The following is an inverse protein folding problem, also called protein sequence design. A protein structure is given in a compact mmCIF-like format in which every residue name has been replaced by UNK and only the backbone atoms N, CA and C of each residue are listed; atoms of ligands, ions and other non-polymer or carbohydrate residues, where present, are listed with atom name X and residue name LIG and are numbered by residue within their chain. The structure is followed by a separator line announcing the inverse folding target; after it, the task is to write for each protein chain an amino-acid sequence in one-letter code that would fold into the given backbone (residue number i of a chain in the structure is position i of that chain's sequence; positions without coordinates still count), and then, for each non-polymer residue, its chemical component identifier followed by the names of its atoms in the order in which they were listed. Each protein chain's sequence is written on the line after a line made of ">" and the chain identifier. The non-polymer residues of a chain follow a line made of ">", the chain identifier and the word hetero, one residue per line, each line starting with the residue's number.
data_IF_894384664265
#
_entry.id   IF_894384664265
#
_cell.length_a   1.000
_cell.length_b   1.000
_cell.length_c   1.000
_cell.angle_alpha   90.00
_cell.angle_beta   90.00
_cell.angle_gamma   90.00
#
_symmetry.space_group_name_H-M   'P 1'
#
loop_
_entity.id
_entity.type
_entity.pdbx_description
1 polymer ?
#
# COMPACT_ATOMS: atom_id res chain seq x y z
N UNK A 1 -15.03 -13.09 16.32
CA UNK A 1 -15.20 -12.30 15.73
C UNK A 1 -15.57 -13.26 14.07
N UNK A 2 -16.18 -13.60 13.49
CA UNK A 2 -16.44 -14.13 12.33
C UNK A 2 -16.17 -12.88 11.08
N UNK A 3 -15.16 -13.62 10.52
CA UNK A 3 -14.75 -12.89 9.47
C UNK A 3 -15.40 -12.54 8.27
N UNK A 4 -15.71 -11.65 7.56
CA UNK A 4 -17.08 -11.59 6.39
C UNK A 4 -15.79 -11.70 5.19
N UNK A 5 -16.55 -13.23 5.04
CA UNK A 5 -16.28 -13.97 3.90
C UNK A 5 -17.39 -12.89 2.67
N UNK A 6 -18.05 -12.62 3.10
CA UNK A 6 -18.49 -11.64 2.16
C UNK A 6 -17.90 -10.71 1.38
N UNK A 7 -16.80 -9.93 2.34
CA UNK A 7 -16.10 -8.86 2.01
C UNK A 7 -14.56 -9.15 0.86
N UNK A 8 -14.21 -10.45 1.72
CA UNK A 8 -13.28 -10.69 1.02
C UNK A 8 -13.27 -11.59 -0.84
N UNK A 9 -14.28 -11.81 -0.60
CA UNK A 9 -15.09 -12.26 -1.90
C UNK A 9 -15.54 -10.84 -2.75
N UNK A 10 -16.15 -9.94 -2.12
CA UNK A 10 -16.26 -8.99 -3.37
C UNK A 10 -14.82 -8.27 -3.32
N UNK A 11 -13.71 -7.95 -2.97
CA UNK A 11 -12.36 -7.23 -3.10
C UNK A 11 -11.37 -8.20 -4.27
N UNK A 12 -12.11 -9.86 -3.86
CA UNK A 12 -11.13 -10.50 -4.26
C UNK A 12 -11.93 -10.41 -6.26
N UNK A 13 -13.36 -10.30 -6.15
CA UNK A 13 -14.09 -10.03 -7.29
C UNK A 13 -13.63 -8.44 -8.38
N UNK A 14 -13.89 -7.36 -7.51
CA UNK A 14 -12.96 -6.03 -8.15
C UNK A 14 -11.89 -6.42 -8.67
N UNK A 15 -10.95 -6.98 -7.72
CA UNK A 15 -9.32 -7.60 -7.81
C UNK A 15 -9.14 -7.86 -9.57
N UNK A 16 -9.95 -9.03 -9.78
CA UNK A 16 -10.03 -9.92 -11.04
C UNK A 16 -10.20 -9.16 -12.07
N UNK A 17 -11.81 -8.37 -11.72
CA UNK A 17 -11.84 -7.20 -13.09
C UNK A 17 -11.14 -6.50 -13.40
N UNK A 18 -10.45 -5.61 -12.54
CA UNK A 18 -9.51 -3.98 -12.42
C UNK A 18 -8.64 -5.22 -13.48
N UNK A 19 -7.62 -6.05 -13.09
CA UNK A 19 -7.03 -7.20 -13.72
C UNK A 19 -6.96 -7.69 -14.78
N UNK A 20 -8.33 -8.14 -15.60
CA UNK A 20 -8.42 -8.11 -16.44
C UNK A 20 -8.80 -6.94 -17.74
N UNK A 21 -9.22 -5.86 -17.19
CA UNK A 21 -9.23 -4.68 -17.69
C UNK A 21 -7.76 -3.76 -18.35
N UNK A 22 -6.78 -3.92 -17.31
CA UNK A 22 -5.94 -3.80 -16.98
C UNK A 22 -4.86 -4.45 -18.59
N UNK A 23 -5.01 -5.65 -18.20
CA UNK A 23 -4.14 -6.84 -19.23
C UNK A 23 -5.53 -5.99 -20.56
N UNK A 24 -5.95 -6.25 -20.79
CA UNK A 24 -6.96 -5.36 -22.32
C UNK A 24 -6.20 -4.59 -22.66
N UNK A 25 -6.03 -3.51 -21.89
CA UNK A 25 -5.36 -2.25 -22.26
C UNK A 25 -3.97 -2.04 -22.81
N UNK A 26 -3.18 -3.19 -21.99
CA UNK A 26 -1.81 -3.66 -21.91
C UNK A 26 -1.73 -4.10 -23.53
N UNK A 27 -2.26 -4.74 -24.22
CA UNK A 27 -2.55 -5.86 -25.28
C UNK A 27 -2.74 -4.71 -26.52
N UNK A 28 -3.14 -3.79 -26.35
CA UNK A 28 -3.83 -2.56 -27.11
C UNK A 28 -2.48 -1.10 -27.12
N UNK A 29 -1.63 -1.31 -26.17
CA UNK A 29 -0.95 -0.68 -26.26
C UNK A 29 -1.35 0.76 -25.34
N UNK A 30 -2.76 1.09 -24.94
CA UNK A 30 -3.31 2.01 -24.35
C UNK A 30 -3.19 2.29 -23.04
N UNK A 31 -3.04 3.77 -22.45
CA UNK A 31 -2.43 3.63 -21.31
C UNK A 31 -3.93 4.35 -20.22
N UNK A 32 -4.40 4.23 -18.93
CA UNK A 32 -5.42 4.85 -18.24
C UNK A 32 -4.37 4.18 -16.80
N UNK A 33 -4.00 5.57 -16.56
CA UNK A 33 -3.07 5.40 -15.40
C UNK A 33 -4.30 5.33 -14.10
N UNK A 34 -5.46 6.02 -14.02
CA UNK A 34 -6.14 5.78 -12.98
C UNK A 34 -6.56 4.07 -12.81
N UNK A 35 -7.07 3.30 -14.29
CA UNK A 35 -7.09 1.65 -14.01
C UNK A 35 -6.22 1.33 -13.23
N UNK A 36 -4.83 1.51 -13.75
CA UNK A 36 -3.40 1.18 -13.37
C UNK A 36 -3.29 1.44 -11.56
N UNK A 37 -3.25 2.34 -11.50
CA UNK A 37 -3.19 2.96 -10.07
C UNK A 37 -4.43 2.47 -9.39
N UNK A 38 -5.69 2.02 -9.38
CA UNK A 38 -6.41 1.23 -8.68
C UNK A 38 -6.60 -0.16 -8.52
N UNK A 39 -6.24 -0.72 -9.91
CA UNK A 39 -5.71 -2.16 -10.11
C UNK A 39 -4.39 -2.40 -9.10
N UNK A 40 -3.36 -1.57 -8.68
CA UNK A 40 -2.08 -2.03 -8.03
C UNK A 40 -3.02 -1.82 -6.62
N UNK A 41 -3.64 -0.55 -6.11
CA UNK A 41 -3.88 -0.37 -4.54
C UNK A 41 -5.04 -1.77 -4.56
N UNK A 42 -5.85 -2.20 -5.24
CA UNK A 42 -6.64 -3.23 -4.61
C UNK A 42 -6.13 -4.49 -4.57
N UNK A 43 -5.27 -5.13 -5.47
CA UNK A 43 -4.43 -5.86 -5.32
C UNK A 43 -3.85 -5.68 -4.09
N UNK A 44 -3.08 -5.07 -4.22
CA UNK A 44 -2.28 -4.85 -2.37
C UNK A 44 -3.36 -4.67 -1.18
N UNK A 45 -4.69 -4.38 -1.31
CA UNK A 45 -5.97 -4.32 -0.49
C UNK A 45 -6.06 -5.80 -0.29
N UNK A 46 -6.08 -6.53 -1.37
CA UNK A 46 -6.57 -7.96 -1.45
C UNK A 46 -5.04 -9.09 -0.30
N UNK A 47 -4.32 -8.20 -0.80
CA UNK A 47 -2.72 -9.24 0.39
C UNK A 47 -2.74 -8.74 1.44
N UNK A 48 -2.97 -7.37 1.77
CA UNK A 48 -3.15 -7.06 3.35
C UNK A 48 -4.22 -7.54 4.00
N UNK A 49 -5.75 -7.42 3.52
CA UNK A 49 -6.57 -8.21 3.63
C UNK A 49 -6.22 -9.56 4.09
N UNK A 50 -5.89 -10.45 3.12
CA UNK A 50 -5.56 -11.88 3.33
C UNK A 50 -4.65 -12.15 4.28
N UNK A 51 -3.51 -11.48 4.98
CA UNK A 51 -2.74 -11.25 5.81
C UNK A 51 -3.20 -11.14 7.13
N UNK A 52 -4.69 -10.03 7.04
CA UNK A 52 -5.21 -10.13 8.64
C UNK A 52 -5.74 -11.37 8.74
N UNK A 53 -6.55 -11.90 7.60
CA UNK A 53 -8.06 -12.64 8.23
C UNK A 53 -7.60 -14.03 8.28
N UNK A 54 -6.69 -14.34 7.36
CA UNK A 54 -6.23 -15.95 7.48
C UNK A 54 -5.07 -15.78 8.29
N UNK A 55 -4.30 -15.97 8.95
CA UNK A 55 -3.24 -15.81 9.85
C UNK A 55 -3.67 -15.93 11.19
N UNK A 56 -3.98 -17.12 11.62
CA UNK A 56 -4.50 -17.40 13.31
C UNK A 56 -3.67 -17.28 13.66
N UNK A 57 -3.18 -16.48 14.91
CA UNK A 57 -1.66 -16.47 16.21
C UNK A 57 -0.96 -15.39 15.40
N UNK A 58 -1.03 -14.61 14.58
CA UNK A 58 -0.35 -13.92 14.12
C UNK A 58 0.16 -12.54 15.82
N UNK A 59 1.21 -12.39 15.61
CA UNK A 59 1.74 -11.29 16.64
C UNK A 59 1.34 -10.00 16.28
N UNK A 60 0.93 -9.31 16.90
CA UNK A 60 -0.49 -8.17 17.37
C UNK A 60 0.73 -7.19 16.16
N UNK A 61 2.12 -7.09 16.01
CA UNK A 61 3.00 -5.83 15.29
C UNK A 61 2.60 -5.99 13.77
N UNK A 62 2.35 -7.58 13.61
CA UNK A 62 1.63 -7.99 11.89
C UNK A 62 0.18 -7.62 11.53
N UNK A 63 -0.48 -7.75 12.83
CA UNK A 63 -1.76 -7.27 12.52
C UNK A 63 -2.03 -5.84 12.41
N UNK A 64 -0.90 -4.95 13.58
CA UNK A 64 -1.33 -3.37 13.39
C UNK A 64 -0.70 -2.64 12.22
N UNK A 65 0.16 -3.66 11.62
CA UNK A 65 1.24 -3.08 10.37
C UNK A 65 0.13 -3.07 9.71
N UNK A 66 -0.67 -4.21 9.13
CA UNK A 66 -1.61 -4.93 7.64
C UNK A 66 -2.85 -3.69 8.74
N UNK A 67 -3.39 -3.21 9.25
CA UNK A 67 -4.72 -2.79 9.29
C UNK A 67 -3.88 -1.35 9.07
N UNK A 68 -2.95 -0.60 9.34
CA UNK A 68 -2.24 0.76 9.22
C UNK A 68 -2.35 0.99 7.70
N UNK A 69 -1.73 -0.19 6.98
CA UNK A 69 -1.16 0.30 5.52
C UNK A 69 -2.79 -0.56 4.83
N UNK A 70 -3.49 -1.26 5.76
CA UNK A 70 -5.33 -1.18 4.80
C UNK A 70 -5.94 0.55 4.74
N UNK A 71 -5.26 1.33 6.18
CA UNK A 71 -5.46 2.62 6.67
C UNK A 71 -5.06 3.42 4.88
N UNK A 72 -3.86 3.59 4.98
CA UNK A 72 -2.97 4.06 4.23
C UNK A 72 -3.44 3.85 2.36
N UNK A 73 -3.83 2.40 2.15
CA UNK A 73 -4.15 2.41 1.02
C UNK A 73 -6.20 2.76 0.82
N UNK A 74 -6.22 3.12 1.79
CA UNK A 74 -7.90 3.77 1.67
C UNK A 74 -7.83 5.08 1.52
N UNK A 75 -6.50 5.85 2.12
CA UNK A 75 -6.27 7.68 1.64
C UNK A 75 -5.61 7.57 0.54
N UNK A 76 -5.06 6.53 0.12
CA UNK A 76 -4.28 7.02 -1.31
C UNK A 76 -5.72 6.39 -2.51
N UNK A 77 -6.74 5.52 -2.36
CA UNK A 77 -7.64 5.40 -3.12
C UNK A 77 -9.08 6.85 -3.20
N UNK A 78 -8.64 7.05 -2.16
CA UNK A 78 -9.49 8.18 -1.72
C UNK A 78 -9.20 9.47 -2.63
N UNK A 79 -7.85 9.93 -2.18
CA UNK A 79 -7.23 10.65 -3.45
C UNK A 79 -7.05 10.82 -4.40
N UNK A 80 -7.03 9.27 -4.98
CA UNK A 80 -6.63 9.37 -6.28
C UNK A 80 -8.56 9.33 -7.34
N UNK A 81 -9.35 8.50 -6.39
CA UNK A 81 -10.87 8.90 -6.57
C UNK A 81 -11.15 10.48 -7.11
N UNK A 82 -10.77 11.18 -5.92
CA UNK A 82 -11.79 12.67 -5.70
C UNK A 82 -10.96 13.37 -7.07
N UNK A 83 -9.50 12.67 -7.47
CA UNK A 83 -8.72 13.38 -8.28
C UNK A 83 -8.14 12.50 -9.16
N UNK A 84 -8.96 12.35 -10.35
CA UNK A 84 -8.19 10.93 -10.96
C UNK A 84 -6.65 11.50 -11.99
N UNK A 85 -6.21 12.60 -11.61
CA UNK A 85 -5.43 13.43 -12.66
C UNK A 85 -4.11 13.00 -11.51
N UNK A 86 -4.05 12.55 -10.66
CA UNK A 86 -3.09 12.09 -9.50
C UNK A 86 -2.82 10.84 -9.74
N UNK A 87 -3.64 10.11 -10.47
CA UNK A 87 -3.31 8.56 -11.01
C UNK A 87 -2.21 8.62 -11.93
N UNK A 88 -2.02 9.36 -13.21
CA UNK A 88 -0.32 9.47 -13.47
C UNK A 88 1.07 10.15 -12.34
N UNK A 89 0.25 10.96 -11.26
CA UNK A 89 1.23 10.81 -10.62
C UNK A 89 2.17 10.15 -9.48
N UNK A 90 1.27 9.10 -9.21
CA UNK A 90 1.09 8.18 -8.13
C UNK A 90 1.58 7.21 -9.06
N UNK A 91 1.65 6.46 -10.13
CA UNK A 91 2.40 5.70 -10.73
C UNK A 91 3.28 5.76 -10.98
N UNK A 92 3.70 7.28 -11.40
CA UNK A 92 5.39 7.95 -11.34
C UNK A 92 6.11 7.77 -10.45
N UNK A 93 5.38 7.82 -9.18
CA UNK A 93 6.08 7.61 -7.99
C UNK A 93 7.00 6.88 -7.98
N UNK A 94 6.50 5.27 -7.93
CA UNK A 94 7.45 4.00 -8.66
C UNK A 94 8.56 3.85 -9.14
N UNK A 95 8.33 4.69 -10.45
CA UNK A 95 9.72 4.06 -10.99
C UNK A 95 10.74 5.36 -10.13
N UNK A 96 10.79 6.35 -9.60
CA UNK A 96 11.48 7.26 -8.34
C UNK A 96 11.96 6.20 -7.67
N UNK A 97 10.75 5.91 -6.59
CA UNK A 97 11.55 4.77 -5.78
C UNK A 97 11.72 3.61 -5.99
N UNK A 98 11.97 3.36 -7.13
CA UNK A 98 12.69 2.29 -7.78
C UNK A 98 14.51 2.23 -7.84
N UNK A 99 14.71 3.64 -8.24
CA UNK A 99 15.66 4.61 -8.06
C UNK A 99 15.93 4.46 -6.81
N UNK A 100 15.88 5.22 -6.16
CA UNK A 100 15.94 5.24 -4.81
C UNK A 100 16.47 3.88 -4.19
N UNK A 101 15.76 2.89 -4.32
CA UNK A 101 15.96 1.69 -3.81
C UNK A 101 17.17 1.64 -4.31
N UNK A 102 17.76 1.55 -5.37
CA UNK A 102 18.34 0.92 -6.12
C UNK A 102 19.87 1.41 -6.07
N UNK A 103 19.73 3.33 -5.90
CA UNK A 103 21.05 3.26 -5.11
C UNK A 103 21.13 3.00 -4.08
N UNK A 104 20.14 3.44 -2.67
CA UNK A 104 20.43 2.57 -1.63
C UNK A 104 21.12 0.98 -1.75
N UNK A 105 20.94 -0.03 -2.43
CA UNK A 105 21.70 -1.13 -2.00
C UNK A 105 22.96 -0.81 -2.80
N UNK A 106 23.05 0.04 -3.78
CA UNK A 106 24.68 0.67 -4.26
C UNK A 106 25.49 1.00 -3.15
N UNK A 107 24.93 1.95 -2.16
CA UNK A 107 25.69 2.50 -1.25
C UNK A 107 26.00 1.44 -0.39
N UNK A 108 24.88 0.37 -0.07
CA UNK A 108 25.10 -0.72 1.05
C UNK A 108 26.13 -1.80 0.34
N UNK A 109 27.02 -1.72 -0.95
CA UNK A 109 27.96 -2.79 -1.57
C UNK A 109 29.06 -2.28 -1.18
N UNK A 110 30.00 -3.21 -0.88
CA UNK A 110 31.78 -3.46 -0.35
C UNK A 110 32.23 -3.81 -1.86
N UNK A 111 34.01 -3.68 -0.99
CA UNK A 111 34.38 -4.49 -1.88
C UNK A 111 34.87 -6.34 -2.08
N UNK A 112 33.52 -6.94 -1.55
CA UNK A 112 33.33 -8.38 -2.02
C UNK A 112 31.96 -8.40 -2.37
N UNK A 113 31.36 -7.15 -2.54
CA UNK A 113 30.38 -7.12 -3.51
C UNK A 113 30.42 -7.66 -5.04
N UNK A 114 29.80 -8.87 -5.47
CA UNK A 114 30.02 -9.34 -6.72
C UNK A 114 29.66 -7.92 -7.86
N UNK A 115 30.86 -7.45 -8.66
CA UNK A 115 30.61 -7.14 -9.69
C UNK A 115 29.01 -7.22 -10.90
N UNK A 116 29.01 -8.51 -10.92
CA UNK A 116 27.74 -8.72 -11.45
C UNK A 116 26.44 -7.92 -10.87
N UNK A 117 26.59 -8.23 -9.21
CA UNK A 117 25.36 -7.54 -9.15
C UNK A 117 25.24 -6.30 -9.08
N UNK A 118 26.06 -5.50 -9.01
CA UNK A 118 26.52 -3.92 -9.12
C UNK A 118 25.60 -4.00 -10.65
N UNK A 119 26.68 -4.44 -11.26
CA UNK A 119 26.28 -4.03 -12.88
C UNK A 119 24.67 -4.31 -13.05
N UNK A 120 24.30 -5.49 -12.71
CA UNK A 120 22.72 -5.92 -12.50
C UNK A 120 21.92 -4.59 -12.25
N UNK A 121 22.10 -4.25 -10.99
CA UNK A 121 21.61 -3.11 -10.20
C UNK A 121 21.42 -1.58 -11.13
N UNK A 122 22.91 -1.11 -11.73
CA UNK A 122 23.02 -0.07 -12.88
C UNK A 122 22.31 -0.43 -13.91
N UNK A 123 22.25 -1.55 -14.55
CA UNK A 123 21.69 -2.02 -15.99
C UNK A 123 19.55 -1.57 -15.68
N UNK A 124 19.68 -2.07 -14.30
CA UNK A 124 18.44 -1.78 -13.80
C UNK A 124 17.51 0.16 -13.94
N UNK A 125 18.30 0.59 -13.28
CA UNK A 125 18.86 2.27 -13.30
C UNK A 125 18.39 2.79 -14.19
N UNK A 126 19.39 2.78 -15.08
CA UNK A 126 19.03 2.96 -16.73
C UNK A 126 18.15 2.59 -17.34
N UNK A 127 17.79 1.52 -17.49
CA UNK A 127 16.09 1.00 -18.28
C UNK A 127 15.08 2.09 -17.42
N UNK A 128 15.15 2.12 -16.04
CA UNK A 128 13.94 3.05 -15.40
C UNK A 128 14.48 4.54 -16.12
N UNK A 129 15.64 5.34 -16.15
CA UNK A 129 15.11 6.47 -16.49
C UNK A 129 15.05 6.44 -17.89
N UNK A 130 15.31 5.84 -18.74
CA UNK A 130 14.82 5.61 -19.96
C UNK A 130 12.86 5.55 -20.23
N UNK A 131 13.09 4.70 -18.75
CA UNK A 131 11.40 4.70 -18.94
C UNK A 131 10.48 5.77 -18.62
N UNK A 132 11.00 6.91 -17.53
CA UNK A 132 10.97 7.85 -16.97
C UNK A 132 10.87 9.08 -18.24
N UNK A 133 12.04 8.88 -19.12
CA UNK A 133 11.98 9.76 -20.17
C UNK A 133 10.84 9.59 -21.07
N UNK A 134 11.20 8.17 -21.76
CA UNK A 134 9.64 8.38 -22.71
C UNK A 134 8.51 8.38 -22.47
N UNK A 135 8.15 8.28 -21.18
CA UNK A 135 6.67 8.71 -20.53
C UNK A 135 5.95 9.92 -19.75
N UNK A 136 7.17 10.73 -19.96
CA UNK A 136 7.14 12.12 -18.87
C UNK A 136 6.38 12.11 -18.06
N UNK A 137 7.03 10.99 -16.90
CA UNK A 137 6.81 10.49 -15.87
C UNK A 137 7.39 11.51 -15.28
N UNK A 138 6.83 12.61 -14.04
CA UNK A 138 7.37 13.47 -13.24
C UNK A 138 6.44 13.87 -12.13
N UNK A 139 6.77 13.00 -11.29
CA UNK A 139 5.94 12.85 -9.83
C UNK A 139 5.87 14.30 -9.01
N UNK A 140 4.87 15.11 -8.51
CA UNK A 140 4.39 16.28 -8.19
C UNK A 140 5.21 16.17 -6.80
N UNK A 141 5.61 15.85 -6.14
CA UNK A 141 6.06 15.18 -4.91
C UNK A 141 5.87 14.20 -3.97
N UNK A 142 6.40 13.49 -3.43
CA UNK A 142 6.46 12.03 -2.63
C UNK A 142 4.93 12.32 -1.78
N UNK A 143 4.31 11.61 -1.77
CA UNK A 143 2.86 11.88 -0.87
C UNK A 143 2.76 11.12 0.33
N UNK A 144 3.30 11.90 1.30
CA UNK A 144 3.46 11.34 2.49
C UNK A 144 2.04 10.65 3.18
N UNK A 145 2.21 9.95 4.07
CA UNK A 145 0.50 9.89 4.95
C UNK A 145 -0.38 11.46 5.29
N UNK A 146 0.73 11.77 5.85
CA UNK A 146 -0.22 13.73 6.64
C UNK A 146 -1.01 13.91 5.75
N UNK A 147 0.10 14.03 4.45
CA UNK A 147 -0.50 15.25 3.58
C UNK A 147 -1.94 14.49 3.18
N UNK A 148 -1.98 12.87 2.50
CA UNK A 148 -3.45 12.29 2.05
C UNK A 148 -4.49 12.53 3.35
N UNK A 149 -3.92 11.96 4.39
CA UNK A 149 -4.55 11.94 5.55
C UNK A 149 -5.62 13.56 5.59
N UNK A 150 -4.42 14.93 5.11
CA UNK A 150 -5.39 15.79 5.60
C UNK A 150 -6.36 16.16 3.97
N UNK A 151 -5.56 15.62 2.76
CA UNK A 151 -6.29 15.84 1.53
C UNK A 151 -7.73 15.17 1.76
N UNK A 152 -7.82 14.22 2.04
CA UNK A 152 -9.10 12.81 2.45
C UNK A 152 -10.05 13.50 3.69
N UNK A 153 -9.67 14.25 4.50
CA UNK A 153 -10.38 14.47 5.57
C UNK A 153 -10.24 13.31 6.84
N UNK A 154 -9.30 12.64 6.95
CA UNK A 154 -9.04 12.06 7.70
C UNK A 154 -7.83 12.45 8.60
N UNK A 155 -7.38 13.48 8.83
CA UNK A 155 -6.47 14.25 9.59
C UNK A 155 -6.25 13.54 11.25
N UNK A 156 -7.79 13.55 11.51
CA UNK A 156 -7.94 13.40 13.41
C UNK A 156 -7.72 11.41 13.54
N UNK A 157 -8.37 10.77 12.33
CA UNK A 157 -7.90 9.55 12.38
C UNK A 157 -6.64 9.25 12.55
N UNK A 158 -5.97 9.70 11.13
CA UNK A 158 -4.60 9.77 11.55
C UNK A 158 -3.81 9.81 12.29
N UNK A 159 -3.85 10.88 13.06
CA UNK A 159 -3.43 11.52 14.31
C UNK A 159 -3.34 10.18 15.30
N UNK A 160 -4.33 9.92 15.44
CA UNK A 160 -4.55 8.81 16.27
C UNK A 160 -3.94 7.85 16.19
N UNK A 161 -3.97 7.20 14.87
CA UNK A 161 -3.86 5.62 14.14
C UNK A 161 -2.20 5.57 14.50
N UNK A 162 -1.31 6.95 13.28
CA UNK A 162 0.29 7.00 13.89
C UNK A 162 0.46 6.83 15.14
N UNK A 163 -0.04 7.54 16.32
CA UNK A 163 0.28 7.37 17.80
C UNK A 163 0.47 6.28 18.18
N UNK A 164 -0.62 5.83 17.95
CA UNK A 164 -0.74 4.07 18.20
C UNK A 164 -0.06 3.07 17.62
N UNK A 165 -0.21 3.14 16.42
CA UNK A 165 0.84 2.03 15.54
C UNK A 165 1.95 2.37 15.61
N UNK A 166 2.93 3.35 15.72
CA UNK A 166 4.23 3.43 16.38
C UNK A 166 4.69 2.88 17.67
N UNK A 167 3.66 2.60 18.73
CA UNK A 167 4.05 1.47 19.10
C UNK A 167 3.83 0.05 19.67
N UNK A 168 3.26 -0.04 18.15
CA UNK A 168 3.17 -1.52 17.81
C UNK A 168 3.93 -2.18 16.73
N UNK A 169 4.35 -1.18 15.93
CA UNK A 169 5.64 -1.50 14.96
C UNK A 169 7.19 -0.91 15.29
N UNK A 170 7.47 -0.16 16.27
CA UNK A 170 9.03 -0.02 16.46
C UNK A 170 9.00 -0.54 17.74
N UNK A 171 10.22 -1.04 17.92
CA UNK A 171 10.62 -1.35 19.49
C UNK A 171 10.75 -0.59 20.34
N UNK A 172 9.81 -0.17 20.52
CA UNK A 172 9.18 0.94 21.73
C UNK A 172 9.11 0.47 23.16
N UNK A 173 9.44 0.90 24.28
CA UNK A 173 9.52 0.52 25.34
C UNK A 173 8.10 -0.35 25.34
N UNK A 174 6.80 0.36 25.14
CA UNK A 174 5.31 -0.55 25.38
C UNK A 174 6.40 -2.10 25.02
N UNK A 175 6.52 -2.14 23.80
CA UNK A 175 7.17 -3.94 23.27
C UNK A 175 8.48 -4.29 23.99
N UNK A 176 9.34 -3.80 24.25
CA UNK A 176 10.74 -4.81 24.99
C UNK A 176 10.28 -4.66 26.43
N UNK A 177 9.59 -3.91 26.84
CA UNK A 177 9.74 -4.16 29.03
C UNK A 177 8.76 -4.48 29.13
N UNK A 178 7.56 -4.54 28.24
CA UNK A 178 6.33 -5.22 28.77
C UNK A 178 6.10 -6.83 28.69
N UNK A 179 5.46 -7.45 29.75
CA UNK A 179 5.00 -8.82 29.20
C UNK A 179 4.13 -9.21 27.85
N UNK A 180 4.60 -10.60 27.32
CA UNK A 180 3.67 -10.74 26.02
C UNK A 180 2.34 -10.77 26.14
N UNK A 181 1.71 -11.08 27.30
CA UNK A 181 0.46 -11.15 27.42
C UNK A 181 -0.55 -9.45 27.66
N UNK A 182 0.35 -8.30 28.35
CA UNK A 182 0.07 -7.17 27.71
C UNK A 182 0.08 -6.13 26.97
N UNK A 183 1.06 -6.71 25.29
CA UNK A 183 1.13 -6.44 24.39
C UNK A 183 0.53 -6.76 23.33
N UNK A 184 0.75 -8.38 23.55
CA UNK A 184 0.26 -9.18 22.13
C UNK A 184 -1.17 -9.79 22.75
N UNK A 185 -2.14 -8.34 23.40
CA UNK A 185 -3.36 -8.56 23.66
C UNK A 185 -4.51 -8.58 22.72
N UNK A 186 -5.29 -10.23 23.02
CA UNK A 186 -6.07 -10.58 21.97
C UNK A 186 -7.39 -8.95 21.81
N UNK A 187 -7.77 -8.53 23.32
CA UNK A 187 -8.79 -6.74 22.72
C UNK A 187 -7.63 -6.58 22.00
N UNK A 188 -6.53 -5.48 22.03
CA UNK A 188 -5.74 -5.05 21.03
C UNK A 188 -5.99 -5.65 19.43
N UNK A 189 -5.53 -6.82 19.61
CA UNK A 189 -5.85 -7.78 18.15
C UNK A 189 -7.29 -7.61 17.66
N UNK A 190 -8.12 -7.47 18.63
CA UNK A 190 -9.35 -7.58 17.73
C UNK A 190 -10.15 -5.71 17.57
N UNK A 191 -9.29 -5.03 18.11
CA UNK A 191 -9.77 -3.56 17.16
C UNK A 191 -8.98 -3.10 16.23
N UNK A 192 -7.42 -3.72 16.17
CA UNK A 192 -7.13 -3.64 14.53
C UNK A 192 -7.28 -4.75 13.55
N UNK A 193 -7.85 -5.78 13.79
CA UNK A 193 -8.55 -6.60 12.93
C UNK A 193 -9.91 -5.95 12.53
N UNK A 194 -10.39 -5.20 13.74
CA UNK A 194 -12.16 -4.48 13.18
C UNK A 194 -11.61 -3.26 12.07
N UNK A 195 -10.11 -2.74 12.76
CA UNK A 195 -10.06 -1.39 11.73
C UNK A 195 -9.75 -1.66 10.34
N UNK A 196 -9.20 -2.72 10.34
CA UNK A 196 -8.56 -3.37 8.90
C UNK A 196 -9.93 -3.60 7.59
N UNK A 197 -10.90 -4.36 8.57
CA UNK A 197 -12.24 -4.75 8.03
C UNK A 197 -12.45 -3.21 7.91
N UNK A 198 -13.01 -2.00 8.63
CA UNK A 198 -13.62 -1.05 8.21
C UNK A 198 -12.93 -0.47 7.35
N UNK A 199 -11.18 -0.24 6.98
CA UNK A 199 -11.01 0.36 5.73
C UNK A 199 -10.95 -0.42 4.38
N UNK A 200 -10.71 -1.82 4.68
CA UNK A 200 -11.02 -2.66 3.34
C UNK A 200 -12.79 -2.06 3.01
N UNK A 201 -13.63 -2.42 3.73
CA UNK A 201 -15.13 -2.24 2.95
C UNK A 201 -14.98 -0.57 2.94
N UNK A 202 -14.48 0.30 3.10
CA UNK A 202 -14.30 1.51 2.81
C UNK A 202 -13.53 1.62 1.25
N UNK A 203 -12.89 1.07 1.12
CA UNK A 203 -12.26 0.96 -0.47
C UNK A 203 -12.76 -0.04 -1.39
N UNK A 204 -13.72 -0.81 -0.70
CA UNK A 204 -14.59 -1.60 -1.69
C UNK A 204 -15.75 -0.83 -2.06
N UNK A 205 -16.31 0.04 -0.91
CA UNK A 205 -17.39 0.98 -1.54
C UNK A 205 -17.40 2.01 -2.22
N UNK A 206 -15.60 2.64 -2.15
CA UNK A 206 -15.56 3.47 -2.97
C UNK A 206 -15.43 3.12 -4.25
N UNK A 207 -14.78 2.12 -4.67
CA UNK A 207 -14.68 1.45 -6.15
C UNK A 207 -15.72 1.09 -6.82
N UNK A 208 -16.77 0.39 -6.13
CA UNK A 208 -18.10 0.16 -6.54
C UNK A 208 -18.62 1.48 -7.03
N UNK A 209 -19.07 2.47 -6.20
CA UNK A 209 -19.05 3.73 -6.49
C UNK A 209 -18.54 4.25 -8.04
N UNK A 210 -17.33 4.18 -8.27
CA UNK A 210 -16.46 4.46 -8.82
C UNK A 210 -16.78 3.57 -10.74
N UNK A 211 -16.86 2.34 -10.20
CA UNK A 211 -17.41 1.74 -11.50
C UNK A 211 -19.24 1.51 -11.83
N UNK A 212 -19.85 2.46 -10.61
CA UNK A 212 -21.13 2.46 -11.25
C UNK A 212 -21.67 3.98 -11.74
N UNK A 213 -20.56 4.63 -12.20
CA UNK A 213 -20.88 5.97 -12.92
C UNK A 213 -20.61 5.92 -14.17
#
# INVERSE_FOLDING_TARGET
>A
MKLDNHLNKGLKTIASKLNEDASELARKGEVDYLLFALRGLVSYTSLLFDRLVNKDNFPIEHIAMSARNLFECYLLVTYIINDSSKAKDFISQKAFEELEINEGFLSLTTTNTSKQNIKMIQDRMDYIKLVIENNDLTPSRHWNVSHLATQTDNKLEYDVFFKLHSKYIHPSSWIVNSPNSEYDNPVFKSIFLSQGQIYTRRIVNLINKYQDK
#
